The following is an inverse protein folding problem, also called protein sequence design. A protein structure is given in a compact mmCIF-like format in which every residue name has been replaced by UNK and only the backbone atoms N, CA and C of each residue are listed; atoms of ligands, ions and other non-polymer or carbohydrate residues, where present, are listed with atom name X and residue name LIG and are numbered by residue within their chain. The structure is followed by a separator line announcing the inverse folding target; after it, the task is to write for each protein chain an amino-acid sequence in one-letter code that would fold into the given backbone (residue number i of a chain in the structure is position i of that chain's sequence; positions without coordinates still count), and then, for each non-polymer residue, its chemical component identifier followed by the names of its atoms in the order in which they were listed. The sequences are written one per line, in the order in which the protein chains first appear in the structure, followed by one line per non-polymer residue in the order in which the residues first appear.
data_IF_911726016099
#
_entry.id   IF_911726016099
#
_cell.length_a   1.000
_cell.length_b   1.000
_cell.length_c   1.000
_cell.angle_alpha   90.00
_cell.angle_beta   90.00
_cell.angle_gamma   90.00
#
_symmetry.space_group_name_H-M   'P 1'
#
loop_
_entity.id
_entity.type
_entity.pdbx_description
1 polymer ?
#
# COMPACT_ATOMS: atom_id res chain seq x y z
N UNK A 1 5.13 26.45 -35.18
CA UNK A 1 5.85 26.48 -33.88
C UNK A 1 6.05 24.79 -33.16
N UNK A 2 7.21 24.23 -32.82
CA UNK A 2 7.63 23.38 -32.57
C UNK A 2 6.54 23.28 -30.95
N UNK A 3 5.96 21.98 -31.01
CA UNK A 3 5.42 21.76 -29.25
C UNK A 3 6.47 21.34 -28.80
N UNK A 4 7.03 21.61 -27.45
CA UNK A 4 8.07 21.48 -26.59
C UNK A 4 7.26 20.37 -26.05
N UNK A 5 7.19 18.84 -26.06
CA UNK A 5 6.78 17.74 -25.59
C UNK A 5 7.45 17.56 -24.14
N UNK A 6 7.31 17.68 -22.90
CA UNK A 6 7.36 17.74 -21.88
C UNK A 6 7.78 16.09 -21.82
N UNK A 7 8.59 15.36 -21.71
CA UNK A 7 8.82 13.97 -21.32
C UNK A 7 8.61 13.70 -20.10
N UNK A 8 8.31 12.47 -18.89
CA UNK A 8 8.48 12.15 -18.02
C UNK A 8 8.77 11.07 -17.98
N UNK A 9 9.93 11.44 -16.82
CA UNK A 9 10.96 9.76 -15.74
C UNK A 9 10.34 9.40 -14.91
N UNK A 10 9.12 8.34 -14.70
CA UNK A 10 8.51 7.76 -13.62
C UNK A 10 9.42 7.12 -12.81
N UNK A 11 9.20 7.41 -11.51
CA UNK A 11 9.88 6.76 -10.20
C UNK A 11 8.71 6.54 -9.27
N UNK A 12 9.28 5.71 -7.96
CA UNK A 12 8.43 6.01 -7.22
C UNK A 12 9.28 5.15 -5.77
N UNK A 13 9.09 5.34 -4.66
CA UNK A 13 9.28 4.89 -3.48
C UNK A 13 8.17 5.06 -1.47
N UNK A 14 9.19 5.50 -0.78
CA UNK A 14 8.08 5.48 0.40
C UNK A 14 8.99 5.73 1.83
N UNK A 15 8.09 5.96 1.94
CA UNK A 15 8.83 6.69 4.05
C UNK A 15 8.16 4.48 4.69
N UNK A 16 9.31 4.47 4.75
CA UNK A 16 8.87 3.37 5.57
C UNK A 16 9.56 3.89 7.43
N UNK A 17 8.17 3.46 8.19
CA UNK A 17 8.17 4.10 9.51
C UNK A 17 7.68 2.55 10.67
N UNK A 18 7.78 2.79 11.90
CA UNK A 18 7.37 1.99 12.53
C UNK A 18 7.37 2.77 13.61
N UNK A 19 7.04 2.13 14.89
CA UNK A 19 6.83 2.45 16.52
C UNK A 19 8.08 2.12 17.45
N UNK A 20 8.59 3.35 17.95
CA UNK A 20 9.83 3.30 18.53
C UNK A 20 9.69 2.63 19.79
N UNK A 21 10.37 2.00 20.39
CA UNK A 21 10.55 0.90 21.78
C UNK A 21 11.11 1.70 22.38
N UNK A 22 10.22 2.34 23.32
CA UNK A 22 10.80 3.49 24.26
C UNK A 22 10.98 2.71 25.82
N UNK A 23 11.24 1.41 26.12
CA UNK A 23 11.28 0.41 26.84
C UNK A 23 12.70 0.62 27.54
N UNK A 24 13.68 1.70 27.00
CA UNK A 24 15.09 1.45 27.29
C UNK A 24 15.95 2.89 27.71
N UNK A 25 14.91 3.89 27.59
CA UNK A 25 15.75 4.89 27.78
C UNK A 25 15.11 5.77 29.12
N UNK A 26 14.68 5.52 29.66
CA UNK A 26 14.85 6.36 31.11
C UNK A 26 15.32 5.37 32.26
N UNK A 27 16.25 5.73 32.39
CA UNK A 27 17.19 5.72 34.09
C UNK A 27 18.08 5.57 33.64
N UNK A 28 19.14 6.73 33.13
CA UNK A 28 20.92 6.71 33.87
C UNK A 28 20.82 7.97 34.81
N UNK A 29 20.71 7.98 36.14
CA UNK A 29 21.20 9.06 37.06
C UNK A 29 20.63 10.13 37.22
N UNK A 30 19.47 10.07 38.18
CA UNK A 30 19.43 11.37 39.28
C UNK A 30 18.95 11.13 40.58
N UNK A 31 19.87 10.70 41.36
CA UNK A 31 19.37 9.91 42.83
C UNK A 31 18.62 11.25 43.31
N UNK A 32 17.50 11.25 43.94
CA UNK A 32 16.55 12.00 44.57
C UNK A 32 15.63 11.44 45.40
N UNK A 33 14.85 11.34 46.58
CA UNK A 33 14.33 11.05 47.60
C UNK A 33 12.53 10.74 46.72
N UNK A 34 12.47 9.66 47.76
CA UNK A 34 10.93 9.36 47.75
C UNK A 34 9.45 10.15 48.29
N UNK A 35 8.96 11.17 47.79
CA UNK A 35 8.11 11.83 48.55
C UNK A 35 6.61 12.03 47.65
N UNK A 36 5.82 10.89 48.41
CA UNK A 36 4.61 10.88 47.89
C UNK A 36 3.87 11.99 47.71
N UNK A 37 3.39 11.70 46.06
CA UNK A 37 2.08 13.08 45.44
C UNK A 37 0.97 11.79 44.56
N UNK A 38 0.43 12.26 44.92
CA UNK A 38 -1.15 11.28 44.25
C UNK A 38 -0.81 11.14 42.74
N UNK A 39 -1.14 9.42 42.36
CA UNK A 39 -1.13 9.65 41.17
C UNK A 39 -2.00 10.32 40.29
N UNK A 40 -1.96 10.83 39.50
CA UNK A 40 -3.26 11.60 38.74
C UNK A 40 -3.33 10.53 37.66
N UNK A 41 -4.61 10.84 37.55
CA UNK A 41 -5.29 9.86 36.04
C UNK A 41 -4.24 9.95 34.62
N UNK A 42 -4.27 8.68 34.01
CA UNK A 42 -3.19 9.08 32.95
C UNK A 42 -4.50 8.92 31.98
N UNK A 43 -4.30 10.33 31.55
CA UNK A 43 -4.58 11.26 30.15
C UNK A 43 -4.47 10.62 29.21
N UNK A 44 -4.86 9.74 28.22
CA UNK A 44 -4.73 8.89 26.76
C UNK A 44 -3.94 10.19 26.20
N UNK A 45 -2.59 9.66 26.21
CA UNK A 45 -1.55 10.60 25.63
C UNK A 45 -1.82 10.74 24.22
N UNK A 46 -1.34 11.74 23.58
CA UNK A 46 -1.77 12.04 22.29
C UNK A 46 -0.40 11.88 21.67
N UNK A 47 -0.76 10.64 20.53
CA UNK A 47 0.64 10.33 19.85
C UNK A 47 1.93 11.37 19.79
N UNK A 48 2.98 11.33 20.06
CA UNK A 48 3.72 12.39 19.17
C UNK A 48 4.43 11.71 17.96
N UNK A 49 4.79 12.21 17.28
CA UNK A 49 5.48 12.63 16.06
C UNK A 49 6.55 11.60 15.99
N UNK A 50 7.18 11.54 17.32
CA UNK A 50 8.71 11.02 17.89
C UNK A 50 8.72 9.83 18.33
N UNK A 51 7.21 9.33 18.64
CA UNK A 51 7.09 7.85 18.98
C UNK A 51 7.05 6.83 17.53
N UNK A 52 7.55 7.57 16.65
CA UNK A 52 7.82 6.87 15.41
C UNK A 52 9.24 6.92 15.04
N UNK A 53 9.80 6.00 14.04
CA UNK A 53 10.98 6.28 13.62
C UNK A 53 10.51 6.19 11.96
N UNK A 54 11.59 6.33 11.21
CA UNK A 54 11.45 6.30 9.58
C UNK A 54 12.70 6.48 9.22
N UNK A 55 13.01 5.79 8.06
CA UNK A 55 14.03 5.28 7.21
C UNK A 55 14.47 5.89 6.35
N UNK A 56 15.76 6.79 6.43
CA UNK A 56 16.78 7.58 5.47
C UNK A 56 17.71 6.67 4.82
N UNK A 57 18.09 7.06 3.54
CA UNK A 57 19.13 6.72 2.87
C UNK A 57 20.22 7.55 2.23
N UNK A 58 21.50 7.22 2.93
CA UNK A 58 22.48 8.31 2.30
C UNK A 58 22.90 8.20 0.78
N UNK A 59 22.83 8.77 -0.47
CA UNK A 59 23.65 8.76 -1.19
C UNK A 59 24.74 8.95 -1.94
N UNK A 60 26.51 7.98 -2.16
CA UNK A 60 27.43 8.66 -1.74
C UNK A 60 27.75 10.13 -3.19
N UNK A 61 26.82 9.40 -4.29
CA UNK A 61 27.09 10.21 -5.82
C UNK A 61 26.87 11.80 -5.69
N UNK A 62 25.74 12.07 -4.88
CA UNK A 62 24.98 13.31 -4.46
C UNK A 62 25.65 14.22 -2.81
N UNK A 63 26.20 13.05 -2.16
CA UNK A 63 26.60 13.51 -0.56
C UNK A 63 24.72 14.06 -0.04
N UNK A 64 23.93 13.24 -0.46
CA UNK A 64 22.62 14.19 0.32
C UNK A 64 21.91 12.76 1.17
N UNK A 65 21.05 12.76 1.81
CA UNK A 65 19.89 12.31 2.25
C UNK A 65 18.67 12.43 2.26
N UNK A 66 18.20 11.23 1.64
CA UNK A 66 16.42 11.32 1.26
C UNK A 66 15.73 10.17 1.43
N UNK A 67 14.41 10.00 0.98
CA UNK A 67 13.98 8.91 1.37
C UNK A 67 14.24 7.73 0.23
N UNK A 68 14.27 6.48 0.17
CA UNK A 68 14.58 5.62 -0.80
C UNK A 68 13.36 5.62 -2.29
N UNK A 69 14.15 6.05 -2.96
CA UNK A 69 13.23 5.72 -4.45
C UNK A 69 14.14 5.37 -5.50
N UNK A 70 13.19 4.78 -6.34
CA UNK A 70 13.94 4.88 -7.95
C UNK A 70 13.11 4.61 -8.80
N UNK A 71 13.31 4.16 -10.24
CA UNK A 71 12.76 4.92 -11.50
C UNK A 71 12.00 3.44 -11.78
N UNK A 72 10.89 3.47 -12.63
CA UNK A 72 10.08 2.27 -12.96
C UNK A 72 10.68 1.70 -14.16
N UNK A 73 11.07 0.40 -13.93
CA UNK A 73 11.48 -0.87 -14.91
C UNK A 73 10.34 -0.54 -16.12
N UNK A 74 10.74 -1.06 -16.84
CA UNK A 74 9.81 -1.29 -18.38
C UNK A 74 8.73 -1.92 -17.85
N UNK A 75 7.51 -1.62 -18.23
CA UNK A 75 6.27 -2.56 -17.57
C UNK A 75 5.93 -2.71 -16.22
N UNK A 76 7.09 -1.84 -15.60
CA UNK A 76 6.62 -1.64 -13.98
C UNK A 76 5.59 -0.82 -13.55
N UNK A 77 5.05 -1.17 -12.72
CA UNK A 77 3.66 0.01 -11.75
C UNK A 77 4.40 0.86 -10.89
N UNK A 78 4.35 1.75 -10.90
CA UNK A 78 4.81 2.68 -9.71
C UNK A 78 4.82 2.05 -8.29
N UNK A 79 3.26 1.24 -7.99
CA UNK A 79 3.68 0.63 -6.84
C UNK A 79 4.73 -0.40 -6.63
N UNK A 80 4.59 -1.10 -7.71
CA UNK A 80 6.03 -2.69 -7.46
C UNK A 80 7.23 -1.54 -7.45
N UNK A 81 7.50 -1.06 -8.49
CA UNK A 81 8.81 -0.26 -8.34
C UNK A 81 8.75 0.73 -6.77
N UNK A 82 7.67 0.81 -6.18
CA UNK A 82 7.94 1.47 -4.82
C UNK A 82 8.82 0.28 -3.82
N UNK A 83 7.91 -1.04 -3.94
CA UNK A 83 8.25 -1.70 -3.04
C UNK A 83 9.77 -2.57 -3.53
N UNK A 84 9.88 -2.42 -4.30
CA UNK A 84 11.08 -3.30 -5.02
C UNK A 84 12.14 -2.12 -4.48
N UNK A 85 12.29 -0.82 -5.46
CA UNK A 85 13.35 -0.23 -4.81
C UNK A 85 13.38 -0.04 -3.45
N UNK A 86 12.21 0.91 -2.19
CA UNK A 86 12.59 0.31 -0.95
C UNK A 86 13.28 -0.72 -0.30
N UNK A 87 13.44 -1.89 -1.08
CA UNK A 87 13.85 -3.47 -0.98
C UNK A 87 15.18 -3.45 -1.45
N UNK A 88 15.69 -3.00 -2.38
CA UNK A 88 17.13 -2.73 -2.87
C UNK A 88 17.88 -1.72 -2.01
N UNK A 89 17.89 -0.23 -1.94
CA UNK A 89 18.29 0.73 -0.67
C UNK A 89 18.30 0.62 0.34
N UNK A 90 17.27 -0.12 0.73
CA UNK A 90 17.60 -0.59 2.23
C UNK A 90 17.50 -1.68 2.81
N UNK A 91 17.24 -2.44 1.73
CA UNK A 91 17.34 -4.04 2.54
C UNK A 91 16.26 -4.95 3.13
N UNK A 92 15.49 -3.56 3.29
CA UNK A 92 13.92 -3.84 4.49
C UNK A 92 12.84 -4.45 3.51
N UNK A 93 12.38 -5.22 3.57
CA UNK A 93 10.93 -6.13 3.78
C UNK A 93 9.85 -5.40 3.58
N UNK A 94 9.26 -4.90 3.21
CA UNK A 94 7.96 -3.63 3.16
C UNK A 94 6.97 -4.15 2.65
N UNK A 95 5.76 -3.88 2.81
CA UNK A 95 4.27 -3.58 2.16
C UNK A 95 3.56 -2.12 2.26
N UNK A 96 3.33 -2.39 0.96
CA UNK A 96 2.40 -0.98 1.18
C UNK A 96 1.12 -0.50 1.52
N UNK A 97 1.44 0.70 2.22
CA UNK A 97 -0.19 1.41 3.19
C UNK A 97 -0.89 2.46 2.24
N UNK A 98 -1.62 3.50 2.56
CA UNK A 98 -1.80 4.66 2.03
C UNK A 98 -0.80 5.54 1.13
N UNK A 99 -1.55 5.48 0.08
CA UNK A 99 -0.40 6.74 -0.95
C UNK A 99 -0.04 8.07 0.03
N UNK A 100 0.83 8.40 -0.26
CA UNK A 100 1.17 9.87 0.83
C UNK A 100 0.84 10.53 -0.40
N UNK A 101 2.01 11.43 -1.74
CA UNK A 101 1.80 12.21 -1.80
C UNK A 101 2.66 11.51 -3.69
N UNK A 102 2.65 13.24 -4.53
CA UNK A 102 3.14 12.57 -5.91
C UNK A 102 3.78 13.97 -6.18
N UNK A 103 5.50 14.20 -6.50
CA UNK A 103 6.41 15.09 -6.54
C UNK A 103 6.33 15.12 -7.66
N UNK A 104 6.56 16.30 -8.59
CA UNK A 104 7.71 16.56 -9.55
C UNK A 104 8.76 17.46 -9.66
N UNK A 105 9.67 17.39 -10.26
CA UNK A 105 11.19 18.35 -10.47
C UNK A 105 11.65 17.94 -11.90
N UNK A 106 12.35 18.97 -12.54
CA UNK A 106 13.23 18.59 -13.71
C UNK A 106 14.31 17.95 -13.09
N UNK A 107 14.41 16.72 -14.13
CA UNK A 107 15.75 16.07 -14.20
C UNK A 107 17.21 16.63 -13.87
N UNK A 108 17.12 17.68 -14.15
CA UNK A 108 18.43 18.25 -13.85
C UNK A 108 18.80 18.83 -12.57
N UNK A 109 17.76 18.59 -11.64
CA UNK A 109 17.60 19.41 -10.14
C UNK A 109 17.91 18.23 -9.36
N UNK A 110 17.96 16.67 -9.97
CA UNK A 110 18.39 15.87 -9.34
C UNK A 110 19.47 16.10 -8.32
N UNK A 111 19.59 15.77 -7.29
CA UNK A 111 21.30 16.03 -5.88
C UNK A 111 21.30 17.22 -5.68
N UNK A 112 20.74 18.18 -6.57
CA UNK A 112 21.01 19.49 -6.64
C UNK A 112 19.75 20.55 -4.92
N UNK A 113 20.67 20.85 -3.97
CA UNK A 113 19.92 21.90 -3.10
C UNK A 113 19.23 22.86 -4.07
N UNK A 114 17.94 23.49 -3.58
CA UNK A 114 17.02 24.55 -4.17
C UNK A 114 18.30 25.42 -3.86
N UNK A 115 18.63 25.80 -4.65
CA UNK A 115 19.48 27.65 -4.75
C UNK A 115 18.27 27.99 -4.96
N UNK A 116 18.07 29.78 -4.56
CA UNK A 116 17.12 30.81 -4.73
C UNK A 116 17.03 31.08 -5.98
N UNK A 117 16.19 31.04 -6.85
CA UNK A 117 15.50 31.47 -7.73
C UNK A 117 16.60 32.44 -8.46
N UNK A 118 17.89 32.58 -9.31
CA UNK A 118 18.71 33.56 -9.52
C UNK A 118 18.92 32.81 -10.81
N UNK A 119 18.08 33.96 -12.13
CA UNK A 119 18.82 34.36 -13.29
C UNK A 119 17.43 33.57 -14.46
N UNK A 120 17.35 35.00 -15.08
CA UNK A 120 16.58 34.95 -16.84
C UNK A 120 16.48 33.66 -16.96
N UNK A 121 14.71 33.34 -17.85
CA UNK A 121 14.59 32.08 -18.46
C UNK A 121 14.88 32.82 -19.55
N UNK A 122 16.51 32.06 -19.73
CA UNK A 122 16.80 31.62 -21.56
C UNK A 122 15.60 30.69 -21.85
N UNK A 123 15.05 30.90 -23.11
CA UNK A 123 14.01 30.14 -24.32
C UNK A 123 14.52 29.27 -24.05
N UNK A 124 14.74 27.65 -23.90
CA UNK A 124 15.53 26.70 -23.75
C UNK A 124 14.38 25.83 -24.82
N UNK A 125 14.74 25.75 -26.04
CA UNK A 125 14.33 25.02 -27.10
C UNK A 125 14.26 23.47 -26.85
N UNK A 126 14.84 22.95 -26.43
CA UNK A 126 14.97 21.47 -25.67
C UNK A 126 13.52 20.85 -24.65
N UNK A 127 13.40 19.73 -25.06
CA UNK A 127 12.25 18.64 -24.12
C UNK A 127 12.80 19.14 -22.75
N UNK A 128 12.03 19.72 -21.93
CA UNK A 128 11.52 19.24 -20.48
C UNK A 128 11.68 18.26 -19.79
N UNK A 129 12.64 17.39 -19.40
CA UNK A 129 12.45 16.03 -18.82
C UNK A 129 12.28 15.95 -17.24
N UNK A 130 11.08 15.97 -17.02
CA UNK A 130 10.22 15.80 -15.74
C UNK A 130 10.51 14.56 -15.17
N UNK A 131 10.92 14.43 -13.88
CA UNK A 131 10.80 13.04 -12.80
C UNK A 131 9.75 13.24 -12.03
N UNK A 132 8.71 12.47 -12.28
CA UNK A 132 7.30 12.57 -11.45
C UNK A 132 7.62 11.58 -10.44
N UNK A 133 7.46 11.35 -8.78
CA UNK A 133 8.03 10.40 -7.82
C UNK A 133 6.27 9.99 -6.95
N UNK A 134 5.70 8.95 -7.36
CA UNK A 134 5.15 8.60 -6.58
C UNK A 134 5.23 8.05 -4.76
N UNK A 135 4.94 8.42 -3.54
CA UNK A 135 5.28 7.73 -2.26
C UNK A 135 4.49 7.63 -1.66
N UNK A 136 4.74 6.00 -0.89
CA UNK A 136 3.62 5.59 0.07
C UNK A 136 4.23 5.51 1.16
N UNK A 137 3.12 5.15 2.25
CA UNK A 137 3.42 4.61 3.74
C UNK A 137 3.86 3.23 3.77
N UNK A 138 5.13 2.94 4.69
CA UNK A 138 5.81 1.30 4.61
C UNK A 138 5.46 1.28 5.72
N UNK A 139 5.38 -0.38 5.73
CA UNK A 139 6.04 -1.02 7.13
C UNK A 139 6.55 -2.21 7.13
N UNK A 140 7.40 -2.63 7.98
CA UNK A 140 8.50 -3.67 7.57
C UNK A 140 7.52 -4.75 7.75
N UNK A 141 8.12 -6.28 6.47
CA UNK A 141 7.57 -7.40 7.26
C UNK A 141 8.59 -8.46 7.55
N UNK A 142 8.29 -9.27 8.38
CA UNK A 142 9.57 -10.29 8.53
C UNK A 142 9.98 -11.32 7.18
N UNK A 143 11.03 -11.94 7.89
CA UNK A 143 11.72 -12.78 6.57
C UNK A 143 10.96 -13.52 6.18
N UNK A 144 10.25 -14.40 7.14
CA UNK A 144 9.62 -15.87 6.54
C UNK A 144 8.19 -15.35 5.63
N UNK A 145 7.49 -13.95 6.03
CA UNK A 145 6.82 -13.27 5.17
C UNK A 145 7.21 -13.02 3.54
N UNK A 146 8.49 -12.70 3.73
CA UNK A 146 9.13 -11.55 2.68
C UNK A 146 9.26 -12.93 1.55
N UNK A 147 9.60 -14.24 2.16
CA UNK A 147 10.46 -15.20 1.43
C UNK A 147 9.20 -15.63 0.42
N UNK A 148 7.97 -15.92 1.78
CA UNK A 148 6.72 -16.56 1.06
C UNK A 148 5.69 -15.66 -0.63
N UNK A 149 6.50 -14.07 -0.12
CA UNK A 149 6.07 -13.44 -1.44
C UNK A 149 6.66 -13.32 -2.31
N UNK A 150 7.93 -13.71 -2.47
CA UNK A 150 9.28 -13.36 -3.26
C UNK A 150 8.69 -13.91 -4.76
N UNK A 151 8.19 -15.54 -4.68
CA UNK A 151 7.94 -15.88 -5.61
C UNK A 151 6.23 -15.20 -6.82
N UNK A 152 5.24 -14.61 -6.15
CA UNK A 152 4.20 -13.48 -6.75
C UNK A 152 4.60 -12.54 -6.95
N UNK A 153 5.88 -11.84 -6.14
CA UNK A 153 6.68 -10.53 -6.26
C UNK A 153 7.30 -10.52 -7.64
N UNK A 154 8.33 -11.54 -7.30
CA UNK A 154 9.87 -11.07 -8.50
C UNK A 154 10.98 -10.84 -7.48
N UNK A 155 12.02 -11.30 -7.72
CA UNK A 155 13.70 -10.56 -7.18
C UNK A 155 13.65 -9.04 -6.65
N UNK A 156 14.64 -8.82 -5.54
CA UNK A 156 14.72 -7.55 -5.23
C UNK A 156 16.36 -7.66 -5.12
N UNK A 157 17.59 -7.13 -5.69
CA UNK A 157 18.49 -6.74 -5.74
C UNK A 157 18.96 -5.92 -4.46
N UNK A 158 20.09 -5.91 -4.03
CA UNK A 158 20.24 -4.84 -3.07
C UNK A 158 21.29 -4.12 -3.76
N UNK A 159 20.87 -2.87 -3.32
CA UNK A 159 22.06 -1.40 -4.15
C UNK A 159 23.56 -2.13 -4.16
N UNK A 160 24.04 -1.58 -5.06
CA UNK A 160 25.51 -1.23 -4.69
C UNK A 160 25.97 0.03 -3.45
N UNK A 161 27.08 -0.38 -2.35
CA UNK A 161 27.69 0.25 -1.80
C UNK A 161 27.51 1.69 -2.41
N UNK A 162 28.01 2.34 -3.27
CA UNK A 162 27.92 3.24 -4.77
C UNK A 162 27.02 4.33 -4.91
N UNK A 163 25.68 3.28 -4.63
CA UNK A 163 24.48 3.91 -4.76
C UNK A 163 24.28 4.58 -3.36
N UNK A 164 23.97 3.31 -2.71
CA UNK A 164 23.47 3.10 -0.98
C UNK A 164 24.83 3.47 0.14
N UNK A 165 24.80 4.66 0.74
CA UNK A 165 26.07 4.22 1.52
C UNK A 165 26.07 4.13 2.77
N UNK A 166 24.72 4.96 3.14
CA UNK A 166 23.96 4.56 4.65
C UNK A 166 22.88 4.18 4.97
N UNK A 167 22.47 3.56 6.46
CA UNK A 167 21.00 4.03 6.02
C UNK A 167 20.65 4.18 7.69
N UNK A 168 19.99 4.87 8.00
CA UNK A 168 19.46 5.29 9.44
C UNK A 168 18.11 5.69 9.55
N UNK A 169 17.55 5.33 10.80
CA UNK A 169 16.25 5.49 11.75
C UNK A 169 16.47 6.69 12.67
N UNK A 170 15.69 7.80 12.29
CA UNK A 170 15.63 8.53 12.79
C UNK A 170 13.93 8.89 13.34
N UNK A 171 13.79 10.04 14.58
CA UNK A 171 12.36 10.32 14.53
C UNK A 171 11.98 11.05 14.01
N UNK A 172 10.38 11.48 13.07
CA UNK A 172 10.23 12.60 12.12
C UNK A 172 11.35 14.07 12.59
N UNK A 173 11.11 14.49 13.81
CA UNK A 173 11.67 15.66 14.03
C UNK A 173 13.16 15.61 13.86
N UNK A 174 14.17 14.53 13.76
CA UNK A 174 15.52 14.71 13.25
C UNK A 174 15.63 14.22 11.65
N UNK A 175 14.73 13.45 11.22
CA UNK A 175 14.12 13.05 9.60
C UNK A 175 14.11 14.27 8.85
N UNK A 176 13.74 15.56 9.29
CA UNK A 176 13.36 16.75 8.51
C UNK A 176 14.70 17.85 8.59
N UNK A 177 15.17 17.35 9.68
CA UNK A 177 16.71 18.39 9.86
C UNK A 177 17.18 17.51 8.67
N UNK A 178 17.77 16.28 8.76
CA UNK A 178 18.80 15.54 8.27
C UNK A 178 18.58 15.50 6.96
N UNK A 179 16.98 15.21 6.08
CA UNK A 179 16.51 15.30 4.58
C UNK A 179 17.54 16.55 4.21
N UNK A 180 18.13 16.57 2.90
CA UNK A 180 18.59 17.62 2.31
C UNK A 180 18.15 18.21 1.22
N UNK A 181 17.05 17.71 1.03
CA UNK A 181 15.84 18.55 -0.52
C UNK A 181 14.61 19.01 0.23
N UNK A 182 14.13 20.03 -0.36
CA UNK A 182 12.82 20.06 0.42
C UNK A 182 11.70 19.84 -0.65
N UNK A 183 12.01 19.19 -1.45
CA UNK A 183 10.84 18.00 -1.96
C UNK A 183 10.97 17.25 -1.16
N UNK A 184 11.66 16.37 -0.08
CA UNK A 184 11.58 15.61 0.68
C UNK A 184 11.12 16.18 2.06
N UNK A 185 11.24 16.88 2.29
CA UNK A 185 10.31 17.66 3.72
C UNK A 185 9.01 17.51 3.39
N UNK A 186 8.59 18.23 1.92
CA UNK A 186 7.12 18.38 1.69
C UNK A 186 6.75 16.55 1.54
N UNK A 187 7.03 15.66 1.17
CA UNK A 187 6.92 14.33 1.12
C UNK A 187 6.74 13.66 2.82
N UNK A 188 7.40 14.10 3.86
CA UNK A 188 7.43 13.99 5.32
C UNK A 188 6.55 15.09 5.76
N UNK A 189 5.92 16.76 5.37
CA UNK A 189 4.92 16.77 6.20
C UNK A 189 3.34 16.11 5.63
N UNK A 190 3.43 15.64 4.43
CA UNK A 190 1.80 15.08 3.70
C UNK A 190 2.04 13.66 4.82
N UNK A 191 2.84 12.94 5.01
CA UNK A 191 2.98 12.05 5.96
C UNK A 191 2.95 11.74 7.36
N UNK A 192 2.90 13.20 8.02
CA UNK A 192 2.66 13.48 9.28
C UNK A 192 1.42 14.02 9.30
N UNK A 193 0.55 14.39 8.29
CA UNK A 193 -1.00 14.26 8.15
C UNK A 193 -1.70 13.55 8.29
N UNK A 194 -1.21 12.46 7.00
CA UNK A 194 -1.65 10.66 7.31
C UNK A 194 -1.63 10.48 8.83
N UNK A 195 -0.12 10.51 9.59
CA UNK A 195 0.21 10.10 10.74
C UNK A 195 -1.01 10.52 11.85
N UNK A 196 -1.24 12.19 11.49
CA UNK A 196 -2.09 12.55 12.93
C UNK A 196 -3.47 12.59 12.46
N UNK A 197 -4.14 11.95 11.26
CA UNK A 197 -4.98 11.67 10.99
C UNK A 197 -5.70 10.44 11.28
N UNK A 198 -4.76 10.10 12.07
CA UNK A 198 -4.58 8.34 12.46
C UNK A 198 -4.76 7.06 11.41
N UNK A 199 -3.69 7.58 10.48
CA UNK A 199 -4.06 6.64 9.21
C UNK A 199 -2.17 5.76 9.68
N UNK A 200 -1.88 6.28 11.00
CA UNK A 200 -0.25 4.91 11.34
C UNK A 200 -0.49 3.42 11.10
N UNK A 201 -2.10 3.24 11.95
CA UNK A 201 -2.11 1.25 12.07
C UNK A 201 -3.42 1.44 10.93
N UNK A 202 -3.03 0.89 10.22
CA UNK A 202 -4.34 0.33 9.10
C UNK A 202 -4.22 -1.64 8.40
N UNK A 203 -5.39 -1.43 8.46
CA UNK A 203 -5.55 -3.09 7.58
C UNK A 203 -5.68 -2.51 6.51
N UNK A 204 -5.69 -3.87 5.16
CA UNK A 204 -5.91 -3.57 3.96
C UNK A 204 -6.80 -4.84 3.58
N UNK A 205 -7.31 -4.09 2.66
CA UNK A 205 -8.56 -5.08 1.82
C UNK A 205 -8.47 -5.09 0.41
N UNK A 206 -7.72 -6.23 -0.44
CA UNK A 206 -8.04 -6.06 -1.62
C UNK A 206 -9.45 -6.77 -2.62
N UNK A 207 -10.34 -5.97 -2.82
CA UNK A 207 -11.16 -6.66 -3.58
C UNK A 207 -10.83 -6.99 -4.93
N UNK A 208 -10.85 -7.94 -5.76
CA UNK A 208 -10.62 -8.79 -6.75
C UNK A 208 -11.80 -8.92 -7.82
N UNK A 209 -12.02 -8.00 -8.69
CA UNK A 209 -13.52 -8.66 -9.81
C UNK A 209 -12.36 -9.70 -10.51
N UNK A 210 -13.25 -10.89 -10.93
CA UNK A 210 -12.82 -11.87 -11.45
C UNK A 210 -12.21 -11.87 -13.36
N UNK A 211 -11.30 -12.56 -13.28
CA UNK A 211 -11.08 -12.23 -14.63
C UNK A 211 -12.01 -12.51 -15.79
N UNK A 212 -11.52 -12.18 -17.29
CA UNK A 212 -12.56 -12.02 -18.41
C UNK A 212 -12.50 -13.92 -18.22
N UNK A 213 -13.53 -13.91 -18.28
CA UNK A 213 -14.37 -15.29 -18.39
C UNK A 213 -15.26 -15.45 -19.89
N UNK A 214 -15.17 -17.10 -19.85
CA UNK A 214 -16.26 -17.22 -21.12
C UNK A 214 -17.42 -17.28 -21.09
N UNK A 215 -18.43 -16.57 -22.69
CA UNK A 215 -19.15 -15.97 -22.66
C UNK A 215 -20.49 -16.82 -21.57
N UNK A 216 -21.99 -16.39 -21.37
CA UNK A 216 -22.52 -17.45 -21.38
C UNK A 216 -23.14 -17.91 -22.15
N UNK A 217 -23.47 -17.52 -23.60
CA UNK A 217 -23.95 -17.66 -24.32
C UNK A 217 -23.08 -19.15 -25.14
N UNK A 218 -21.11 -19.17 -24.72
CA UNK A 218 -20.87 -20.12 -25.73
C UNK A 218 -20.85 -21.24 -24.54
N UNK A 219 -20.87 -21.08 -23.23
CA UNK A 219 -20.51 -22.45 -22.29
C UNK A 219 -21.73 -23.04 -21.99
N UNK A 220 -21.08 -24.41 -22.67
CA UNK A 220 -21.78 -25.41 -22.22
C UNK A 220 -22.08 -25.95 -20.87
N UNK A 221 -21.26 -25.86 -19.76
CA UNK A 221 -21.48 -26.20 -18.30
C UNK A 221 -22.65 -25.33 -17.58
N UNK A 222 -22.45 -25.83 -16.39
CA UNK A 222 -23.01 -24.76 -15.62
C UNK A 222 -22.38 -23.26 -15.24
N UNK A 223 -23.20 -22.50 -14.42
CA UNK A 223 -22.13 -21.19 -14.78
C UNK A 223 -21.71 -21.29 -13.20
N UNK A 224 -21.45 -22.18 -12.04
CA UNK A 224 -20.50 -22.34 -11.23
C UNK A 224 -19.26 -23.08 -11.63
N UNK A 225 -19.16 -23.76 -13.16
CA UNK A 225 -17.90 -24.23 -13.75
C UNK A 225 -17.09 -23.67 -14.62
N UNK A 226 -18.03 -22.32 -15.42
CA UNK A 226 -17.62 -21.55 -15.80
C UNK A 226 -16.79 -20.53 -16.02
N UNK A 227 -15.15 -21.02 -16.43
CA UNK A 227 -13.72 -20.44 -16.37
C UNK A 227 -13.43 -19.35 -16.90
N UNK A 228 -12.03 -18.99 -16.74
CA UNK A 228 -11.28 -17.83 -17.09
C UNK A 228 -11.44 -17.83 -18.51
N UNK A 229 -10.68 -17.39 -19.52
CA UNK A 229 -10.49 -17.46 -21.03
C UNK A 229 -8.60 -17.32 -20.32
N UNK A 230 -8.11 -17.66 -21.71
CA UNK A 230 -6.58 -17.17 -21.98
C UNK A 230 -6.37 -15.79 -21.59
N UNK A 231 -6.95 -15.02 -21.96
CA UNK A 231 -6.58 -13.68 -21.79
C UNK A 231 -7.19 -13.29 -19.96
N UNK A 232 -7.89 -13.77 -20.13
CA UNK A 232 -8.26 -13.67 -18.61
C UNK A 232 -7.28 -14.38 -17.45
N UNK A 233 -6.56 -15.69 -17.52
CA UNK A 233 -5.64 -15.99 -17.25
C UNK A 233 -4.25 -15.41 -17.42
N UNK A 234 -3.99 -14.65 -17.81
CA UNK A 234 -2.42 -13.79 -18.07
C UNK A 234 -2.86 -12.47 -17.52
N UNK A 235 -4.06 -12.11 -17.54
CA UNK A 235 -4.39 -10.52 -16.69
C UNK A 235 -4.63 -11.11 -15.09
N UNK A 236 -5.07 -12.22 -15.00
CA UNK A 236 -5.22 -12.97 -12.89
C UNK A 236 -3.53 -12.80 -13.18
N UNK A 237 -2.30 -13.79 -13.86
CA UNK A 237 -1.10 -14.16 -13.40
C UNK A 237 -0.55 -12.26 -13.11
N UNK A 238 -0.67 -11.65 -14.44
CA UNK A 238 -0.14 -10.28 -14.13
C UNK A 238 -0.58 -9.67 -12.95
N UNK A 239 -1.64 -10.00 -12.29
CA UNK A 239 -2.79 -9.23 -11.48
C UNK A 239 -1.47 -9.55 -9.88
N UNK A 240 -0.81 -10.86 -9.69
CA UNK A 240 -0.71 -11.35 -8.73
C UNK A 240 0.51 -10.42 -8.13
N UNK A 241 1.31 -10.19 -9.04
CA UNK A 241 2.68 -8.86 -9.05
C UNK A 241 1.89 -7.74 -8.16
N UNK A 242 0.99 -6.82 -8.19
CA UNK A 242 0.70 -6.07 -8.08
C UNK A 242 -0.05 -6.74 -6.32
N UNK A 243 -0.69 -7.51 -6.09
CA UNK A 243 -1.36 -8.02 -5.19
C UNK A 243 -0.24 -8.39 -4.00
N UNK A 244 1.33 -8.94 -4.57
CA UNK A 244 2.23 -8.75 -3.70
C UNK A 244 2.43 -7.34 -3.35
N UNK A 245 2.51 -6.44 -3.82
CA UNK A 245 2.62 -5.43 -2.92
C UNK A 245 2.65 -5.28 -1.45
N UNK A 246 1.28 -5.89 -1.37
CA UNK A 246 0.85 -5.79 0.20
C UNK A 246 0.42 -7.08 0.89
N UNK A 247 1.46 -7.71 0.43
CA UNK A 247 1.43 -9.16 1.05
C UNK A 247 0.40 -9.73 1.82
N UNK A 248 -0.64 -10.03 1.29
CA UNK A 248 -1.78 -10.74 2.26
C UNK A 248 -1.61 -11.84 2.42
N UNK A 249 -2.07 -11.97 3.95
CA UNK A 249 -2.07 -13.48 4.31
C UNK A 249 -3.05 -14.08 4.69
N UNK A 250 -4.30 -13.87 3.78
CA UNK A 250 -5.58 -14.64 3.70
C UNK A 250 -6.14 -14.08 2.17
N UNK A 251 -6.76 -15.26 1.41
CA UNK A 251 -7.36 -15.51 0.86
C UNK A 251 -9.19 -15.70 0.70
N UNK A 252 -9.82 -14.71 0.25
CA UNK A 252 -11.18 -15.58 0.35
C UNK A 252 -12.08 -14.92 -1.01
N UNK A 253 -12.72 -16.42 -1.65
CA UNK A 253 -13.08 -16.14 -3.12
C UNK A 253 -14.70 -17.07 -3.18
N UNK A 254 -15.40 -16.24 -3.99
CA UNK A 254 -16.71 -17.65 -4.37
C UNK A 254 -16.31 -18.54 -5.06
N UNK A 255 -17.11 -19.41 -4.56
CA UNK A 255 -16.54 -21.17 -5.17
C UNK A 255 -16.59 -21.11 -6.74
N UNK A 256 -17.53 -20.64 -6.87
CA UNK A 256 -17.39 -20.07 -9.08
C UNK A 256 -15.92 -20.10 -9.29
N UNK A 257 -15.77 -21.05 -10.62
CA UNK A 257 -14.43 -21.66 -11.02
C UNK A 257 -13.65 -20.46 -11.49
N UNK A 258 -14.24 -19.48 -11.93
CA UNK A 258 -13.62 -18.33 -12.52
C UNK A 258 -13.02 -17.15 -11.44
N UNK A 259 -13.68 -17.20 -10.28
CA UNK A 259 -13.64 -16.13 -9.29
C UNK A 259 -11.87 -16.99 -8.53
N UNK A 260 -12.14 -18.76 -8.29
CA UNK A 260 -10.78 -19.34 -7.88
C UNK A 260 -9.66 -19.44 -8.88
N UNK A 261 -9.92 -19.18 -10.12
CA UNK A 261 -8.91 -19.60 -11.31
C UNK A 261 -8.12 -18.10 -11.36
N UNK A 262 -8.78 -16.50 -10.96
CA UNK A 262 -8.43 -15.42 -11.07
C UNK A 262 -7.65 -15.35 -10.13
N UNK A 263 -7.65 -16.25 -8.49
CA UNK A 263 -6.51 -15.77 -7.39
C UNK A 263 -5.60 -17.47 -7.61
N UNK A 264 -5.80 -18.37 -8.11
CA UNK A 264 -5.45 -19.37 -7.95
C UNK A 264 -3.56 -18.98 -8.23
N UNK A 265 -2.88 -18.74 -9.57
CA UNK A 265 -1.81 -18.74 -9.61
C UNK A 265 -0.92 -17.86 -8.29
N UNK A 266 -1.70 -16.38 -8.04
CA UNK A 266 -1.26 -15.99 -6.80
C UNK A 266 -1.15 -16.29 -5.65
N UNK A 267 -2.08 -17.74 -5.43
CA UNK A 267 -2.44 -18.11 -4.19
C UNK A 267 -1.38 -19.44 -3.49
N UNK A 268 -0.99 -20.07 -5.05
CA UNK A 268 0.49 -20.89 -5.62
C UNK A 268 1.41 -20.39 -4.81
N UNK A 269 1.56 -19.34 -5.78
CA UNK A 269 3.35 -18.78 -5.41
C UNK A 269 3.13 -17.91 -4.28
N UNK A 270 1.97 -17.71 -3.57
CA UNK A 270 2.38 -16.76 -2.10
C UNK A 270 2.41 -18.13 -0.57
N UNK A 271 1.88 -19.23 -1.55
CA UNK A 271 1.24 -20.51 -0.82
C UNK A 271 0.40 -19.92 0.70
N UNK A 272 -0.52 -19.67 -0.07
CA UNK A 272 -1.92 -19.58 0.54
C UNK A 272 -3.14 -19.98 0.25
N UNK A 273 -3.82 -20.86 1.23
CA UNK A 273 -4.84 -21.64 0.90
C UNK A 273 -6.51 -20.53 0.55
N UNK A 274 -6.90 -20.79 -0.20
CA UNK A 274 -8.42 -20.13 -1.00
C UNK A 274 -9.54 -20.75 -0.07
N UNK A 275 -9.69 -19.94 0.76
CA UNK A 275 -10.76 -20.39 1.46
C UNK A 275 -12.49 -19.20 0.50
N UNK A 276 -13.04 -20.47 0.29
CA UNK A 276 -14.09 -20.72 -0.49
C UNK A 276 -15.19 -20.62 -0.19
N UNK A 277 -16.36 -19.09 -0.23
CA UNK A 277 -17.57 -19.17 0.77
C UNK A 277 -18.60 -19.03 -0.19
N UNK A 278 -19.70 -19.75 -0.08
CA UNK A 278 -20.82 -20.27 -1.06
C UNK A 278 -21.95 -18.55 -1.01
N UNK A 279 -21.96 -18.14 0.15
CA UNK A 279 -22.88 -17.01 0.23
C UNK A 279 -21.89 -15.90 -0.76
N UNK A 280 -21.06 -16.09 -1.55
CA UNK A 280 -20.05 -15.09 -2.12
C UNK A 280 -20.90 -15.31 -3.67
N UNK A 281 -21.28 -16.17 -4.18
CA UNK A 281 -21.64 -16.49 -5.43
C UNK A 281 -22.85 -15.66 -5.83
N UNK A 282 -23.23 -15.33 -6.99
CA UNK A 282 -23.95 -14.59 -7.87
C UNK A 282 -25.56 -15.13 -6.93
N UNK A 283 -25.87 -16.81 -7.19
CA UNK A 283 -26.82 -16.82 -7.14
C UNK A 283 -27.26 -16.87 -5.51
N UNK A 284 -26.44 -17.58 -4.66
CA UNK A 284 -26.49 -16.75 -3.32
C UNK A 284 -26.62 -15.51 -3.10
N UNK A 285 -26.20 -14.18 -3.42
CA UNK A 285 -26.21 -12.75 -3.50
C UNK A 285 -28.08 -12.12 -4.03
N UNK A 286 -28.05 -12.89 -5.20
CA UNK A 286 -29.44 -12.93 -5.45
C UNK A 286 -30.65 -12.66 -4.47
N UNK A 287 -30.39 -14.33 -4.44
CA UNK A 287 -31.15 -14.67 -2.89
C UNK A 287 -31.33 -14.49 -1.81
N UNK A 288 -30.41 -14.30 -1.27
CA UNK A 288 -29.57 -13.62 -0.15
C UNK A 288 -28.69 -12.68 0.39
N UNK A 289 -28.89 -11.58 -0.18
CA UNK A 289 -28.08 -10.18 -0.24
C UNK A 289 -27.41 -10.10 0.54
N UNK A 290 -28.16 -10.27 1.88
CA UNK A 290 -27.73 -9.57 3.45
C UNK A 290 -26.64 -10.69 4.00
N UNK A 291 -27.09 -11.75 3.91
CA UNK A 291 -26.17 -12.33 4.29
C UNK A 291 -24.54 -12.86 3.26
N UNK A 292 -24.89 -12.53 2.03
CA UNK A 292 -23.35 -12.09 1.14
C UNK A 292 -23.27 -10.95 1.82
N UNK A 293 -23.37 -9.75 2.13
CA UNK A 293 -23.06 -8.44 3.17
C UNK A 293 -22.40 -8.76 4.11
N UNK A 294 -23.11 -9.69 4.82
CA UNK A 294 -22.76 -10.24 6.12
C UNK A 294 -21.29 -10.88 6.21
N UNK A 295 -21.38 -11.59 4.94
CA UNK A 295 -19.79 -11.99 5.05
C UNK A 295 -18.36 -10.89 4.76
N UNK A 296 -18.99 -10.50 4.03
CA UNK A 296 -18.30 -9.09 3.87
C UNK A 296 -17.75 -8.21 4.63
N UNK A 297 -18.74 -7.66 5.84
CA UNK A 297 -18.47 -7.19 6.60
C UNK A 297 -17.79 -7.68 7.69
N UNK A 298 -18.32 -8.80 7.76
CA UNK A 298 -17.38 -10.07 8.85
C UNK A 298 -15.76 -9.65 8.95
N UNK A 299 -15.88 -9.91 7.01
CA UNK A 299 -14.30 -9.69 6.79
C UNK A 299 -13.75 -8.12 7.57
N UNK A 300 -14.15 -7.13 7.54
CA UNK A 300 -13.69 -6.37 7.61
C UNK A 300 -13.65 -6.28 9.32
N UNK A 301 -14.41 -6.73 9.90
CA UNK A 301 -14.32 -6.94 11.59
C UNK A 301 -13.42 -7.91 11.99
N UNK A 302 -12.90 -9.01 11.03
CA UNK A 302 -11.74 -10.03 11.54
C UNK A 302 -10.65 -9.38 11.37
N UNK A 303 -10.57 -8.42 10.10
CA UNK A 303 -8.94 -7.56 9.93
C UNK A 303 -9.07 -6.62 11.34
N UNK A 304 -10.41 -6.45 11.57
CA UNK A 304 -10.15 -5.17 13.11
C UNK A 304 -9.66 -6.07 14.39
N UNK A 305 -10.21 -7.27 14.82
CA UNK A 305 -9.94 -7.94 15.92
C UNK A 305 -8.44 -8.70 15.89
N UNK A 306 -8.00 -8.75 14.25
CA UNK A 306 -6.69 -9.19 14.26
C UNK A 306 -6.04 -7.68 14.57
N UNK A 307 -5.59 -6.90 14.19
CA UNK A 307 -5.00 -5.45 14.28
C UNK A 307 -4.93 -5.39 15.49
N UNK A 308 -6.14 -5.46 16.73
CA UNK A 308 -6.45 -5.29 17.99
C UNK A 308 -5.17 -6.11 18.50
N UNK A 309 -5.77 -7.56 18.51
CA UNK A 309 -4.89 -8.64 19.12
C UNK A 309 -3.09 -8.60 19.05
N UNK A 310 -2.79 -8.43 17.63
CA UNK A 310 -1.66 -7.62 17.37
C UNK A 310 -0.96 -6.66 18.07
N UNK A 311 -1.99 -5.46 18.38
CA UNK A 311 -0.98 -4.48 19.38
C UNK A 311 -0.69 -5.03 20.94
N UNK A 312 -1.54 -6.08 21.39
CA UNK A 312 -1.74 -6.59 22.67
C UNK A 312 -0.78 -7.30 23.11
N UNK A 313 0.11 -8.76 21.92
CA UNK A 313 1.16 -9.61 22.04
C UNK A 313 1.98 -8.37 22.06
N UNK A 314 2.87 -7.90 22.94
CA UNK A 314 3.40 -6.99 23.31
C UNK A 314 5.15 -7.81 22.32
N UNK A 315 5.08 -8.98 21.65
CA UNK A 315 6.01 -9.14 20.99
C UNK A 315 6.21 -9.44 19.98
N UNK A 316 5.63 -9.18 19.00
CA UNK A 316 5.52 -9.19 17.16
C UNK A 316 5.41 -8.45 16.70
N UNK A 317 5.51 -6.92 16.50
CA UNK A 317 5.05 -6.16 15.66
C UNK A 317 4.92 -5.98 13.90
N UNK A 318 4.87 -7.60 13.40
CA UNK A 318 4.70 -7.54 11.97
C UNK A 318 4.03 -8.07 11.27
N UNK A 319 2.77 -8.57 12.18
CA UNK A 319 1.44 -9.33 11.56
C UNK A 319 0.95 -8.37 10.79
N UNK A 320 1.31 -8.58 9.06
CA UNK A 320 0.65 -8.11 8.04
C UNK A 320 -0.74 -8.64 8.25
N UNK A 321 -1.64 -7.52 8.31
CA UNK A 321 -3.53 -7.81 8.35
C UNK A 321 -4.14 -7.70 6.91
N UNK A 322 -3.93 -8.51 5.79
CA UNK A 322 -4.14 -7.78 4.87
C UNK A 322 -5.22 -8.97 3.47
N UNK A 323 -6.35 -8.58 3.61
CA UNK A 323 -7.04 -9.98 2.98
C UNK A 323 -7.43 -9.80 1.45
N UNK A 324 -7.55 -11.14 0.88
CA UNK A 324 -7.42 -10.43 -0.53
C UNK A 324 -9.01 -11.70 -0.93
N UNK A 325 -9.98 -10.43 -1.41
CA UNK A 325 -11.41 -11.35 -1.79
C UNK A 325 -11.98 -11.37 -3.06
N UNK A 326 -11.94 -12.50 -4.34
CA UNK A 326 -12.14 -12.51 -5.10
C UNK A 326 -13.72 -12.67 -5.52
N UNK A 327 -14.13 -11.67 -5.83
CA UNK A 327 -15.72 -11.39 -6.12
C UNK A 327 -16.14 -11.27 -7.54
N UNK A 328 -18.04 -11.94 -7.68
CA UNK A 328 -18.40 -11.25 -8.61
C UNK A 328 -19.14 -9.88 -9.04
N UNK A 329 -19.00 -8.93 -10.03
CA UNK A 329 -19.91 -7.79 -10.28
C UNK A 329 -20.79 -7.64 -9.43
N UNK A 330 -21.85 -8.27 -9.02
CA UNK A 330 -23.07 -7.51 -8.12
C UNK A 330 -22.65 -7.64 -6.48
N UNK A 331 -22.27 -9.02 -6.37
CA UNK A 331 -21.77 -8.77 -5.15
C UNK A 331 -20.74 -7.61 -4.86
N UNK A 332 -19.62 -7.05 -5.19
CA UNK A 332 -18.65 -5.59 -5.37
C UNK A 332 -19.36 -4.66 -5.02
N UNK A 333 -20.69 -4.88 -6.55
CA UNK A 333 -21.85 -3.36 -5.90
C UNK A 333 -22.61 -3.35 -4.89
N UNK A 334 -22.71 -4.44 -3.96
CA UNK A 334 -23.57 -4.18 -3.36
C UNK A 334 -22.39 -3.94 -1.77
N UNK A 335 -21.34 -4.25 -2.04
CA UNK A 335 -20.46 -4.11 -1.05
C UNK A 335 -19.64 -2.63 -0.97
N UNK A 336 -19.98 -2.02 -2.46
CA UNK A 336 -19.58 -0.95 -2.78
C UNK A 336 -20.37 0.25 -1.71
N UNK A 337 -21.50 0.03 -1.82
CA UNK A 337 -23.16 0.52 -1.40
C UNK A 337 -22.88 0.64 0.38
N UNK A 338 -22.10 -0.31 0.68
CA UNK A 338 -21.74 0.23 2.87
C UNK A 338 -20.39 0.38 2.30
N UNK A 339 -19.54 0.09 1.91
CA UNK A 339 -18.02 1.21 1.45
C UNK A 339 -18.32 2.13 1.58
N UNK A 340 -18.93 2.75 0.79
CA UNK A 340 -19.20 4.28 0.81
C UNK A 340 -20.24 4.82 1.81
N UNK A 341 -20.78 4.66 2.81
CA UNK A 341 -20.96 4.88 3.81
C UNK A 341 -20.20 4.92 5.16
N UNK A 342 -19.15 4.37 5.13
CA UNK A 342 -18.01 4.42 6.04
C UNK A 342 -17.05 4.73 5.47
N UNK A 343 -16.82 5.56 4.18
CA UNK A 343 -15.80 6.12 3.65
C UNK A 343 -16.51 7.68 3.64
N UNK A 344 -15.27 8.70 3.86
CA UNK A 344 -16.08 10.50 4.27
C UNK A 344 -15.37 11.47 3.11
N UNK A 345 -14.14 11.15 2.67
CA UNK A 345 -13.91 11.74 1.60
C UNK A 345 -14.55 11.83 0.46
N UNK A 346 -15.24 12.73 -0.07
CA UNK A 346 -16.32 12.77 -1.54
C UNK A 346 -15.59 11.77 -2.80
N UNK A 347 -13.89 12.22 -3.18
CA UNK A 347 -13.46 11.79 -3.80
C UNK A 347 -13.15 10.28 -3.97
N UNK A 348 -13.01 9.77 -2.83
CA UNK A 348 -12.94 8.09 -2.60
C UNK A 348 -14.60 7.26 -2.76
N UNK A 349 -15.50 8.22 -2.37
CA UNK A 349 -16.59 7.64 -3.01
C UNK A 349 -17.10 7.62 -4.59
N UNK A 350 -16.37 8.24 -5.55
CA UNK A 350 -16.23 7.84 -6.89
C UNK A 350 -15.80 6.70 -7.29
N UNK A 351 -14.69 6.68 -6.37
CA UNK A 351 -14.01 5.31 -7.17
C UNK A 351 -14.87 3.98 -6.49
N UNK A 352 -15.29 4.20 -5.66
CA UNK A 352 -16.47 2.97 -5.06
C UNK A 352 -18.21 3.27 -5.85
N UNK A 353 -17.32 3.29 -7.40
CA UNK A 353 -18.95 2.92 -8.42
C UNK A 353 -18.91 1.44 -9.07
N UNK A 354 -20.11 1.35 -9.21
CA UNK A 354 -20.48 -0.26 -10.00
C UNK A 354 -20.67 -0.30 -11.81
N UNK A 355 -20.00 1.38 -11.98
CA UNK A 355 -20.12 1.47 -13.27
C UNK A 355 -18.66 1.28 -14.03
N UNK A 356 -18.64 0.68 -15.30
CA UNK A 356 -17.36 0.24 -15.89
C UNK A 356 -17.19 2.16 -16.43
N UNK A 357 -16.33 3.10 -16.24
CA UNK A 357 -14.63 2.10 -16.29
C UNK A 357 -13.93 1.61 -14.78
N UNK A 358 -14.93 1.82 -13.59
CA UNK A 358 -14.09 1.87 -12.35
C UNK A 358 -13.83 0.52 -11.97
N UNK A 359 -13.87 -0.71 -11.93
CA UNK A 359 -13.32 -1.75 -11.64
C UNK A 359 -13.53 -2.66 -12.82
N UNK A 360 -12.83 -2.78 -13.84
CA UNK A 360 -12.61 -3.92 -15.34
C UNK A 360 -12.38 -5.41 -14.63
N UNK A 361 -13.09 -6.21 -15.18
CA UNK A 361 -12.44 -7.91 -15.10
C UNK A 361 -11.17 -7.76 -14.87
N UNK A 362 -11.02 -8.63 -14.03
CA UNK A 362 -9.03 -9.06 -13.80
C UNK A 362 -8.75 -8.05 -13.18
N UNK A 363 -9.65 -6.93 -12.52
CA UNK A 363 -8.52 -5.47 -11.64
C UNK A 363 -8.92 -5.81 -10.21
N UNK A 364 -8.19 -4.79 -9.33
CA UNK A 364 -8.59 -5.07 -8.14
C UNK A 364 -9.11 -3.25 -7.46
N UNK A 365 -9.32 -3.41 -6.37
CA UNK A 365 -9.38 -1.93 -5.67
C UNK A 365 -8.78 -2.14 -4.13
N UNK A 366 -7.88 -1.97 -3.55
CA UNK A 366 -7.24 -2.04 -2.67
C UNK A 366 -7.76 -0.78 -1.74
N UNK A 367 -8.32 -0.97 -0.57
CA UNK A 367 -8.83 -0.50 0.64
C UNK A 367 -7.76 -0.57 1.79
N UNK A 368 -7.22 0.84 2.09
CA UNK A 368 -7.05 0.82 3.65
C UNK A 368 -7.73 1.52 4.73
N UNK A 369 -7.71 0.98 5.45
CA UNK A 369 -8.55 0.70 6.63
C UNK A 369 -8.16 1.04 7.90
N UNK A 370 -8.82 2.36 8.86
CA UNK A 370 -8.48 2.11 9.97
C UNK A 370 -9.96 1.92 10.66
N UNK A 371 -9.46 1.26 12.43
CA UNK A 371 -10.87 1.38 13.03
C UNK A 371 -11.15 2.81 13.64
N UNK A 372 -12.18 3.06 13.87
CA UNK A 372 -12.32 4.17 15.05
C UNK A 372 -13.51 3.84 15.79
N UNK A 373 -13.82 5.08 16.91
CA UNK A 373 -14.67 4.29 18.07
C UNK A 373 -15.92 4.62 17.64
N UNK A 374 -16.35 4.94 16.14
CA UNK A 374 -17.37 4.67 15.36
C UNK A 374 -17.79 3.69 14.19
N UNK A 375 -16.48 2.89 14.70
CA UNK A 375 -16.00 1.60 13.62
C UNK A 375 -15.33 1.96 12.81
N UNK A 376 -15.18 0.75 11.58
CA UNK A 376 -14.22 0.86 10.16
C UNK A 376 -14.76 2.48 9.62
N UNK A 377 -13.42 2.93 9.30
CA UNK A 377 -13.58 3.80 8.41
C UNK A 377 -12.16 3.24 7.19
N UNK A 378 -12.78 3.73 5.79
CA UNK A 378 -11.81 4.05 4.69
C UNK A 378 -10.86 5.05 4.24
N UNK A 379 -9.48 5.11 4.25
CA UNK A 379 -8.78 6.28 4.64
C UNK A 379 -8.19 6.34 3.27
N UNK A 380 -7.80 5.21 2.61
CA UNK A 380 -7.08 5.13 1.23
C UNK A 380 -7.38 4.54 0.25
N UNK A 381 -8.21 4.15 -1.31
CA UNK A 381 -8.45 3.71 -1.97
C UNK A 381 -7.59 3.64 -3.50
N UNK A 382 -6.80 2.57 -3.46
CA UNK A 382 -5.96 2.57 -5.04
C UNK A 382 -6.83 1.66 -5.69
N UNK A 383 -7.05 2.38 -7.06
CA UNK A 383 -7.35 1.21 -8.20
C UNK A 383 -5.71 0.19 -8.68
N UNK A 384 -6.23 -0.45 -8.99
CA UNK A 384 -5.15 -2.11 -9.26
C UNK A 384 -5.76 -2.46 -10.43
N UNK A 385 -4.73 -2.56 -12.10
CA UNK A 385 -4.90 -2.84 -12.88
C UNK A 385 -4.00 -3.56 -13.19
N UNK A 386 -3.49 -4.85 -13.63
CA UNK A 386 -2.80 -5.44 -14.21
C UNK A 386 -2.09 -4.70 -15.38
N UNK A 387 -0.76 -4.99 -15.69
CA UNK A 387 -0.14 -4.53 -16.58
C UNK A 387 -0.23 -5.40 -17.72
N UNK A 388 -1.17 -5.58 -19.00
CA UNK A 388 -1.05 -6.97 -19.60
C UNK A 388 -1.42 -6.23 -21.27
N UNK A 389 -0.47 -6.36 -22.23
CA UNK A 389 -0.39 -6.24 -23.26
C UNK A 389 0.31 -4.70 -23.46
#
# INVERSE_FOLDING_TARGET
MSVVTTRYVEAAGGIIYRRRNITGSSNAGETGNPSSQPIKPIQANKLSDDDFELCLVYRPKYDDWSWPKGKNEPNESHRHTAVREVGEETGYSVVLGPHITQIEYPLEHEGKKQTAKNGNGSHNTQPEVIKRIHYWMMREIDKPTAAKRLPAFGPIKPAKPTEIGNILWLTPSKARKKLTHDSDREVLDAFLEKLHAGQAEYSTLLLVRHGKAESRKTWQGSEATRPITPLGAAASYALGRELACYAPNKIISSPWKRCVETVAAFAHDSSLPIEQVAELTEDCHEKQPKSTLSVLVNEIQNLERNAQNANESATNNTANNTTVMCLHRPVIGTFFDYLRKITKPRAHKRILSQKSPYMPTGSAVVLHLTNTPQGPRIIDIEKVIPSVY
#
